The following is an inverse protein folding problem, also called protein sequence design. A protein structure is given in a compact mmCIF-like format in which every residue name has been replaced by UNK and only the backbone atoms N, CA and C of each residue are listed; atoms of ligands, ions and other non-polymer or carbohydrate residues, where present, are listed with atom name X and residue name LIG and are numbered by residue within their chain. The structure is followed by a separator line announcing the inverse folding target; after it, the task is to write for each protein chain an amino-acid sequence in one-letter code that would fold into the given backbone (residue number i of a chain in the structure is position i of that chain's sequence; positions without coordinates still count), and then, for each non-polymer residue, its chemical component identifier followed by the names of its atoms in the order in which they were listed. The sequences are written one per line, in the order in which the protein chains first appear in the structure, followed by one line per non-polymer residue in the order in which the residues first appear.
data_IF_908807161436
#
_entry.id   IF_908807161436
#
_cell.length_a   1.000
_cell.length_b   1.000
_cell.length_c   1.000
_cell.angle_alpha   90.00
_cell.angle_beta   90.00
_cell.angle_gamma   90.00
#
_symmetry.space_group_name_H-M   'P 1'
#
loop_
_entity.id
_entity.type
_entity.pdbx_description
1 polymer ?
#
# COMPACT_ATOMS: atom_id res chain seq x y z
N UNK A 1 5.72 -18.90 20.91
CA UNK A 1 5.43 -17.26 21.10
C UNK A 1 6.52 -16.77 19.87
N UNK A 2 6.27 -17.03 18.72
CA UNK A 2 7.10 -16.29 17.38
C UNK A 2 5.77 -15.88 16.63
N UNK A 3 6.82 -14.06 16.15
CA UNK A 3 5.41 -13.49 15.34
C UNK A 3 6.51 -13.24 14.11
N UNK A 4 6.24 -13.95 12.96
CA UNK A 4 6.53 -13.40 11.51
C UNK A 4 5.07 -13.11 10.68
N UNK A 5 4.88 -12.17 10.18
CA UNK A 5 3.90 -11.80 8.91
C UNK A 5 4.37 -13.21 7.71
N UNK A 6 4.09 -14.41 7.61
CA UNK A 6 3.77 -15.12 6.73
C UNK A 6 2.27 -15.43 5.94
N UNK A 7 1.86 -14.50 5.17
CA UNK A 7 0.60 -14.97 4.84
C UNK A 7 0.53 -15.85 3.43
N UNK A 8 0.55 -17.34 3.38
CA UNK A 8 -0.39 -17.99 2.49
C UNK A 8 -1.40 -17.29 1.70
N UNK A 9 -2.63 -16.67 0.78
CA UNK A 9 -3.45 -16.36 0.78
C UNK A 9 -4.83 -16.95 1.45
N UNK A 10 -4.57 -18.50 1.01
CA UNK A 10 -5.72 -19.12 1.34
C UNK A 10 -5.94 -19.97 2.93
N UNK A 11 -5.17 -19.63 3.77
CA UNK A 11 -6.23 -19.95 5.25
C UNK A 11 -5.78 -18.57 6.22
N UNK A 12 -6.73 -18.95 6.79
CA UNK A 12 -7.43 -17.96 7.94
C UNK A 12 -7.67 -16.37 8.07
N UNK A 13 -8.37 -15.52 7.72
CA UNK A 13 -8.79 -14.42 7.78
C UNK A 13 -9.45 -14.29 9.47
N UNK A 14 -8.67 -14.43 10.26
CA UNK A 14 -9.26 -13.51 11.91
C UNK A 14 -7.84 -12.57 12.25
N UNK A 15 -8.15 -11.84 13.18
CA UNK A 15 -7.74 -11.44 13.98
C UNK A 15 -7.11 -9.80 13.52
N UNK A 16 -7.25 -9.25 13.55
CA UNK A 16 -6.27 -7.39 13.36
C UNK A 16 -4.80 -7.72 13.40
N UNK A 17 -4.42 -7.47 11.81
CA UNK A 17 -3.39 -7.30 11.59
C UNK A 17 -2.18 -6.02 12.04
N UNK A 18 -1.70 -6.95 13.53
CA UNK A 18 -0.77 -5.94 14.50
C UNK A 18 0.51 -5.32 12.96
N UNK A 19 0.51 -6.04 12.10
CA UNK A 19 1.77 -5.28 11.23
C UNK A 19 1.38 -4.57 10.19
N UNK A 20 0.00 -4.14 10.01
CA UNK A 20 -0.57 -2.77 8.89
C UNK A 20 0.55 -1.62 9.56
N UNK A 21 1.12 -1.26 8.31
CA UNK A 21 1.94 0.08 8.75
C UNK A 21 0.88 1.34 9.28
N UNK A 22 1.50 1.40 10.55
CA UNK A 22 0.83 2.48 11.37
C UNK A 22 0.97 3.41 10.42
N UNK A 23 -0.56 4.20 10.21
CA UNK A 23 -0.48 6.06 10.05
C UNK A 23 -0.12 6.88 10.52
N UNK A 24 0.35 7.73 10.00
CA UNK A 24 0.45 8.04 8.38
C UNK A 24 2.21 7.13 8.15
N UNK A 25 2.12 6.30 7.21
CA UNK A 25 3.52 5.77 6.81
C UNK A 25 3.89 6.11 5.37
N UNK A 26 5.08 5.52 5.12
CA UNK A 26 5.25 6.16 3.79
C UNK A 26 6.32 4.60 3.11
N UNK A 27 5.59 3.78 2.30
CA UNK A 27 6.17 2.46 1.67
C UNK A 27 6.68 3.10 0.56
N UNK A 28 7.94 2.26 0.52
CA UNK A 28 8.21 2.05 -1.48
C UNK A 28 8.58 0.45 -1.58
N UNK A 29 7.60 0.00 -2.73
CA UNK A 29 7.54 -1.36 -3.22
C UNK A 29 8.38 -2.10 -4.20
N UNK A 30 9.54 -2.59 -3.99
CA UNK A 30 11.05 -2.55 -5.14
C UNK A 30 10.30 -3.96 -5.79
N UNK A 31 10.57 -4.35 -6.97
CA UNK A 31 11.00 -5.75 -7.49
C UNK A 31 11.33 -5.81 -9.30
N UNK A 32 12.20 -6.91 -9.27
CA UNK A 32 13.19 -6.45 -10.60
C UNK A 32 12.85 -7.20 -11.57
N UNK A 33 11.09 -7.95 -11.24
CA UNK A 33 10.44 -8.03 -12.63
C UNK A 33 8.86 -8.58 -12.09
N UNK A 34 8.26 -8.22 -13.31
CA UNK A 34 6.34 -8.53 -13.57
C UNK A 34 5.64 -8.01 -12.03
N UNK A 35 4.39 -7.81 -12.65
CA UNK A 35 3.28 -6.68 -12.14
C UNK A 35 2.97 -7.48 -10.66
N UNK A 36 3.04 -7.88 -9.75
CA UNK A 36 2.43 -8.66 -8.31
C UNK A 36 2.59 -7.32 -7.18
N UNK A 37 3.52 -6.36 -7.95
CA UNK A 37 3.62 -5.50 -6.35
C UNK A 37 2.40 -4.06 -6.71
N UNK A 38 1.79 -3.79 -7.56
CA UNK A 38 0.47 -3.20 -7.44
C UNK A 38 -0.47 -3.85 -7.16
N UNK A 39 -0.69 -5.06 -7.39
CA UNK A 39 -1.69 -6.22 -7.50
C UNK A 39 -1.86 -6.51 -5.87
N UNK A 40 -0.61 -6.72 -5.25
CA UNK A 40 -0.95 -6.64 -4.00
C UNK A 40 -0.97 -5.33 -2.90
N UNK A 41 -0.93 -4.40 -3.43
CA UNK A 41 -1.64 -3.42 -3.05
C UNK A 41 -2.86 -3.29 -3.22
N UNK A 42 -3.39 -3.23 -4.35
CA UNK A 42 -4.65 -3.60 -4.80
C UNK A 42 -5.48 -3.98 -3.79
N UNK A 43 -4.78 -5.77 -3.35
CA UNK A 43 -5.39 -6.38 -2.56
C UNK A 43 -5.33 -6.14 -1.25
N UNK A 44 -4.65 -5.38 -0.79
CA UNK A 44 -4.65 -4.45 0.62
C UNK A 44 -5.87 -3.67 1.01
N UNK A 45 -5.92 -2.82 -0.46
CA UNK A 45 -7.57 -1.97 -0.36
C UNK A 45 -8.83 -2.55 -0.59
N UNK A 46 -8.26 -3.85 -0.92
CA UNK A 46 -9.78 -4.65 -0.93
C UNK A 46 -10.02 -5.08 -0.03
N UNK A 47 -9.24 -5.87 0.54
CA UNK A 47 -9.44 -6.63 1.94
C UNK A 47 -10.16 -8.15 1.67
N UNK A 48 -10.33 -8.50 2.78
CA UNK A 48 -11.87 -9.34 2.88
C UNK A 48 -13.24 -9.01 2.78
N UNK A 49 -13.44 -8.00 2.55
CA UNK A 49 -14.50 -7.49 2.40
C UNK A 49 -14.76 -7.73 1.13
N UNK A 50 -13.62 -7.06 -0.14
CA UNK A 50 -14.00 -7.25 -1.01
C UNK A 50 -14.89 -9.01 -1.96
N UNK A 51 -14.19 -9.64 -0.95
CA UNK A 51 -15.02 -11.02 -1.08
C UNK A 51 -16.54 -11.47 -0.81
N UNK A 52 -16.66 -10.96 -0.02
CA UNK A 52 -17.63 -10.66 1.28
C UNK A 52 -19.18 -9.51 0.30
N UNK A 53 -18.69 -8.90 0.28
CA UNK A 53 -19.32 -7.94 -0.78
C UNK A 53 -19.40 -8.09 -2.43
N UNK A 54 -18.74 -8.64 -2.91
CA UNK A 54 -18.82 -9.04 -4.08
C UNK A 54 -20.22 -9.14 -4.94
N UNK A 55 -21.00 -10.53 -3.98
CA UNK A 55 -21.88 -11.16 -4.92
C UNK A 55 -22.94 -10.00 -5.06
N UNK A 56 -23.02 -8.98 -3.91
CA UNK A 56 -23.82 -7.99 -3.88
C UNK A 56 -23.52 -6.65 -5.18
N UNK A 57 -22.36 -6.66 -5.39
CA UNK A 57 -21.67 -5.89 -6.61
C UNK A 57 -22.42 -6.06 -7.29
N UNK A 58 -22.08 -7.90 -7.93
CA UNK A 58 -22.53 -8.23 -9.43
C UNK A 58 -24.12 -8.33 -9.35
N UNK A 59 -25.37 -8.10 -7.99
CA UNK A 59 -26.07 -8.09 -8.21
C UNK A 59 -27.00 -9.89 -8.17
N UNK A 60 -25.93 -11.09 -7.71
CA UNK A 60 -26.09 -11.92 -7.58
C UNK A 60 -26.79 -11.82 -5.82
N UNK A 61 -26.82 -10.79 -5.38
CA UNK A 61 -27.39 -11.08 -4.21
C UNK A 61 -27.93 -9.76 -3.81
N UNK A 62 -29.20 -9.42 -3.51
CA UNK A 62 -29.97 -8.55 -3.25
C UNK A 62 -29.92 -7.79 -2.07
N UNK A 63 -29.14 -6.42 -1.69
CA UNK A 63 -28.68 -5.55 -1.24
C UNK A 63 -29.77 -5.43 -0.21
N UNK A 64 -31.30 -5.25 -0.18
CA UNK A 64 -32.11 -4.88 0.31
C UNK A 64 -32.80 -6.02 1.76
N UNK A 65 -32.06 -7.19 1.24
CA UNK A 65 -32.10 -8.48 2.29
C UNK A 65 -30.69 -8.93 2.99
N UNK A 66 -30.01 -7.99 2.48
CA UNK A 66 -28.30 -7.75 3.33
C UNK A 66 -28.72 -7.80 4.87
N UNK A 67 -28.20 -8.99 5.54
CA UNK A 67 -27.99 -9.38 7.42
C UNK A 67 -27.76 -7.66 7.60
N UNK A 68 -28.59 -6.91 8.58
CA UNK A 68 -27.52 -5.97 8.99
C UNK A 68 -26.44 -6.46 9.83
N UNK A 69 -26.27 -7.43 10.94
CA UNK A 69 -25.68 -7.72 11.96
C UNK A 69 -24.59 -8.83 11.36
N UNK A 70 -24.52 -9.32 10.19
CA UNK A 70 -23.12 -10.22 9.33
C UNK A 70 -21.75 -8.77 9.43
N UNK A 71 -20.92 -10.34 9.23
CA UNK A 71 -19.75 -9.23 9.17
C UNK A 71 -19.52 -9.42 7.61
N UNK A 72 -18.91 -8.16 7.44
CA UNK A 72 -19.15 -7.74 5.76
C UNK A 72 -17.29 -7.95 5.16
N UNK A 73 -16.59 -8.16 6.54
CA UNK A 73 -15.29 -7.85 6.22
C UNK A 73 -14.86 -7.01 6.37
N UNK A 74 -13.25 -6.52 5.89
CA UNK A 74 -12.72 -5.45 6.13
C UNK A 74 -11.75 -5.33 5.25
N UNK A 75 -11.17 -4.13 4.85
CA UNK A 75 -10.24 -3.69 4.12
C UNK A 75 -9.10 -3.59 5.01
N UNK A 76 -7.31 -4.08 4.42
CA UNK A 76 -6.11 -4.02 4.85
C UNK A 76 -5.96 -2.69 5.87
N UNK A 77 -5.62 -1.86 4.62
CA UNK A 77 -5.58 -0.44 4.68
C UNK A 77 -6.51 0.01 4.39
N UNK A 78 -6.82 0.23 5.89
CA UNK A 78 -7.71 1.59 5.81
C UNK A 78 -7.49 3.14 5.94
N UNK A 79 -8.28 3.71 5.12
CA UNK A 79 -8.18 5.25 4.40
C UNK A 79 -10.28 5.68 4.11
N UNK A 80 -10.12 7.25 4.62
CA UNK A 80 -11.13 7.94 4.05
C UNK A 80 -10.63 7.87 2.68
N UNK A 81 -9.57 8.74 2.30
CA UNK A 81 -9.09 9.01 0.78
C UNK A 81 -8.16 8.49 0.43
N UNK A 82 -8.59 7.13 -0.81
CA UNK A 82 -8.00 6.85 -1.38
C UNK A 82 -7.52 7.39 -3.14
N UNK A 83 -5.98 8.24 -3.18
CA UNK A 83 -5.59 8.79 -4.84
C UNK A 83 -4.82 7.84 -5.26
N UNK A 84 -4.95 7.38 -6.34
CA UNK A 84 -3.93 6.41 -7.66
C UNK A 84 -3.55 7.32 -8.06
N UNK A 85 -2.28 7.75 -8.19
CA UNK A 85 -1.58 8.18 -9.31
C UNK A 85 -0.66 7.27 -10.04
N UNK A 86 -0.84 6.91 -11.20
CA UNK A 86 -0.64 6.16 -12.56
C UNK A 86 -0.35 6.32 -14.03
N UNK A 87 0.93 6.27 -14.31
CA UNK A 87 0.56 6.26 -16.25
C UNK A 87 -0.45 5.34 -16.66
N UNK A 88 -0.95 4.45 -16.63
CA UNK A 88 -1.94 3.62 -16.94
C UNK A 88 -3.23 3.44 -16.20
N UNK A 89 -4.02 4.25 -16.54
CA UNK A 89 -5.32 4.21 -15.67
C UNK A 89 -6.63 3.45 -16.22
N UNK A 90 -6.19 2.71 -17.27
CA UNK A 90 -7.05 1.71 -17.90
C UNK A 90 -6.48 0.18 -17.07
N UNK A 91 -5.87 0.29 -16.39
CA UNK A 91 -5.49 -1.20 -15.51
C UNK A 91 -6.27 -1.86 -14.36
N UNK A 92 -6.61 -2.56 -15.16
CA UNK A 92 -7.94 -3.51 -14.95
C UNK A 92 -7.87 -3.41 -12.96
N UNK A 93 -6.82 -3.91 -12.46
CA UNK A 93 -6.71 -3.82 -11.07
C UNK A 93 -7.75 -2.44 -10.37
N UNK A 94 -6.46 -0.83 -10.99
CA UNK A 94 -7.37 0.04 -10.93
C UNK A 94 -8.87 0.43 -10.48
N UNK A 95 -9.53 -0.21 -11.41
CA UNK A 95 -10.67 0.03 -12.05
C UNK A 95 -11.22 -0.73 -10.84
N UNK A 96 -10.82 -2.23 -10.50
CA UNK A 96 -11.70 -2.88 -9.64
C UNK A 96 -11.73 -2.63 -8.25
N UNK A 97 -10.83 -1.63 -7.67
CA UNK A 97 -10.33 -0.77 -6.55
C UNK A 97 -11.65 0.07 -6.81
N UNK A 98 -11.29 0.67 -7.72
CA UNK A 98 -12.46 2.40 -7.95
C UNK A 98 -13.87 1.46 -7.76
N UNK A 99 -14.01 0.44 -7.97
CA UNK A 99 -15.90 0.21 -8.34
C UNK A 99 -16.04 -0.23 -6.90
N UNK A 100 -15.58 -1.28 -5.96
CA UNK A 100 -15.27 -1.79 -5.49
C UNK A 100 -15.44 -0.50 -4.25
N UNK A 101 -15.04 0.74 -4.23
CA UNK A 101 -14.45 1.67 -3.32
C UNK A 101 -16.05 2.48 -3.55
N UNK A 102 -16.37 2.56 -4.80
CA UNK A 102 -17.78 3.83 -5.40
C UNK A 102 -19.15 2.91 -4.65
N UNK A 103 -18.59 1.50 -4.47
CA UNK A 103 -19.75 0.76 -4.25
C UNK A 103 -20.17 0.92 -2.53
N UNK A 104 -19.19 0.87 -1.53
CA UNK A 104 -19.23 0.59 -0.61
C UNK A 104 -19.25 2.02 -0.09
N UNK A 105 -19.45 3.02 -0.52
CA UNK A 105 -19.44 4.32 -0.31
C UNK A 105 -20.91 5.20 -0.89
N UNK A 106 -21.76 4.09 -1.81
CA UNK A 106 -23.26 4.54 -2.33
C UNK A 106 -24.30 4.22 -1.44
N UNK A 107 -24.12 3.86 -0.52
CA UNK A 107 -25.54 3.34 0.50
C UNK A 107 -25.35 3.76 1.59
N UNK A 108 -25.77 4.46 2.70
CA UNK A 108 -25.47 4.68 3.90
C UNK A 108 -26.38 3.55 5.16
N UNK A 109 -27.52 3.12 4.02
CA UNK A 109 -27.85 2.29 4.91
C UNK A 109 -27.96 0.52 4.73
N UNK A 110 -26.59 0.52 3.69
CA UNK A 110 -26.16 -0.78 3.41
C UNK A 110 -24.95 -1.20 5.00
N UNK A 111 -24.77 -2.42 5.32
CA UNK A 111 -24.71 -2.98 6.42
C UNK A 111 -22.80 -2.83 6.06
N UNK A 112 -22.49 -2.99 4.64
CA UNK A 112 -21.14 -2.56 4.46
C UNK A 112 -20.17 -1.27 3.76
N UNK A 113 -21.55 -0.34 4.14
CA UNK A 113 -20.96 1.11 4.50
C UNK A 113 -19.90 1.45 4.73
N UNK A 114 -18.62 2.50 3.89
CA UNK A 114 -18.06 3.10 4.50
C UNK A 114 -18.20 4.90 3.83
N UNK A 115 -17.66 5.59 4.70
CA UNK A 115 -17.32 6.97 4.29
C UNK A 115 -16.06 6.78 4.04
N UNK A 116 -15.94 7.00 2.29
CA UNK A 116 -14.27 6.42 1.64
C UNK A 116 -14.76 7.19 0.18
N UNK A 117 -13.34 7.65 -0.06
CA UNK A 117 -13.65 7.95 -1.28
C UNK A 117 -11.99 7.57 -2.19
N UNK A 118 -12.54 7.27 -3.54
CA UNK A 118 -11.34 6.90 -4.58
C UNK A 118 -11.41 7.74 -5.42
N UNK A 119 -10.13 8.47 -6.32
CA UNK A 119 -9.47 8.88 -7.35
C UNK A 119 -8.26 8.30 -7.96
N UNK A 120 -8.91 7.78 -9.11
CA UNK A 120 -7.45 7.89 -10.13
C UNK A 120 -7.26 9.06 -11.09
N UNK A 121 -5.97 9.50 -11.14
CA UNK A 121 -5.29 10.48 -11.51
C UNK A 121 -4.26 10.54 -12.70
N UNK A 122 -3.60 11.11 -13.53
CA UNK A 122 -2.72 11.03 -14.03
C UNK A 122 -1.53 11.69 -13.35
N UNK A 123 -0.02 11.45 -13.65
CA UNK A 123 1.23 11.86 -13.18
C UNK A 123 1.42 13.65 -13.31
N UNK A 124 0.42 14.47 -14.14
CA UNK A 124 0.48 15.40 -14.77
C UNK A 124 -0.45 16.29 -13.70
N UNK A 125 -1.39 15.64 -13.17
CA UNK A 125 -2.58 16.33 -12.14
C UNK A 125 -2.10 16.01 -10.52
N UNK A 126 -1.15 15.67 -10.25
CA UNK A 126 -0.52 15.56 -9.02
C UNK A 126 -1.31 16.83 -8.24
N UNK A 127 -2.01 16.94 -7.55
CA UNK A 127 -1.94 18.19 -6.46
C UNK A 127 -0.81 18.29 -5.51
N UNK A 128 -0.82 19.70 -5.13
CA UNK A 128 -0.18 19.88 -4.33
C UNK A 128 -0.59 19.55 -2.87
N UNK A 129 0.78 19.15 -2.44
CA UNK A 129 0.33 18.98 -0.43
C UNK A 129 -0.37 19.58 0.26
N UNK A 130 -0.65 21.51 -0.06
CA UNK A 130 -1.55 22.44 0.70
C UNK A 130 -2.73 21.87 0.77
N UNK A 131 -3.37 21.16 -0.55
CA UNK A 131 -4.67 20.51 -0.82
C UNK A 131 -5.33 19.77 0.25
N UNK A 132 -4.18 19.25 1.02
CA UNK A 132 -4.64 18.29 1.90
C UNK A 132 -4.69 18.92 3.11
N UNK A 133 -4.35 19.75 3.59
CA UNK A 133 -3.95 20.68 4.75
C UNK A 133 -5.59 20.96 5.53
N UNK A 134 -5.98 20.73 6.55
CA UNK A 134 -7.10 20.45 7.72
C UNK A 134 -8.41 20.04 7.16
N UNK A 135 -7.70 19.23 6.00
CA UNK A 135 -8.65 18.11 5.51
C UNK A 135 -9.48 17.03 6.86
N UNK A 136 -8.32 16.45 7.86
CA UNK A 136 -9.13 15.75 8.87
C UNK A 136 -8.90 14.72 8.41
N UNK A 137 -8.75 13.78 7.11
CA UNK A 137 -9.17 12.92 6.53
C UNK A 137 -7.96 12.40 6.63
N UNK A 138 -7.43 10.89 6.83
CA UNK A 138 -6.62 10.20 6.46
C UNK A 138 -6.74 9.43 4.96
N UNK A 139 -5.93 10.35 4.59
CA UNK A 139 -5.50 10.01 3.31
C UNK A 139 -4.37 8.86 2.87
N UNK A 140 -4.42 7.97 2.08
CA UNK A 140 -3.74 7.23 1.06
C UNK A 140 -3.28 7.61 0.10
N UNK A 141 -2.11 8.05 -0.74
CA UNK A 141 -1.93 8.19 -2.05
C UNK A 141 -0.36 6.79 -2.41
N UNK A 142 -1.52 6.24 -3.82
CA UNK A 142 -0.08 5.81 -4.28
C UNK A 142 0.48 6.29 -5.76
N UNK A 143 1.77 6.72 -5.70
CA UNK A 143 2.40 6.52 -6.68
C UNK A 143 2.88 5.30 -7.51
N UNK A 144 2.01 5.04 -9.07
CA UNK A 144 2.52 3.80 -9.51
C UNK A 144 3.07 3.51 -10.71
N UNK A 145 4.28 3.33 -10.72
CA UNK A 145 5.31 2.70 -11.82
C UNK A 145 5.54 4.19 -12.05
N UNK A 146 5.85 5.40 -11.83
CA UNK A 146 6.30 6.51 -11.69
C UNK A 146 7.75 7.03 -11.63
N UNK A 147 8.53 6.14 -11.56
CA UNK A 147 9.77 5.83 -11.08
C UNK A 147 10.86 6.25 -12.52
N UNK A 148 10.09 6.48 -13.78
CA UNK A 148 11.08 7.09 -14.99
C UNK A 148 10.00 8.28 -15.50
N UNK A 149 9.37 8.75 -14.52
CA UNK A 149 8.72 10.38 -15.01
C UNK A 149 9.73 11.55 -15.06
N UNK A 150 9.61 12.57 -15.51
CA UNK A 150 10.18 13.67 -15.84
C UNK A 150 10.62 14.23 -14.33
N UNK A 151 11.59 14.86 -14.33
CA UNK A 151 12.09 15.80 -12.53
C UNK A 151 11.04 16.32 -12.44
N UNK A 152 10.69 17.27 -12.63
CA UNK A 152 9.41 17.82 -12.43
C UNK A 152 8.08 17.61 -12.10
N UNK A 153 7.91 16.37 -12.12
CA UNK A 153 6.92 15.05 -11.84
C UNK A 153 7.05 14.76 -10.30
N UNK A 154 8.55 13.96 -10.40
CA UNK A 154 9.01 13.71 -9.40
C UNK A 154 9.35 14.50 -8.33
N UNK A 155 9.44 15.76 -8.45
CA UNK A 155 9.52 16.94 -7.65
C UNK A 155 8.34 16.83 -6.88
N UNK A 156 7.15 16.84 -7.46
CA UNK A 156 5.67 17.03 -7.09
C UNK A 156 5.45 15.99 -6.12
N UNK A 157 6.16 14.55 -6.17
CA UNK A 157 6.16 13.64 -5.44
C UNK A 157 6.54 14.03 -4.13
N UNK A 158 7.67 14.68 -3.89
CA UNK A 158 8.58 14.42 -2.94
C UNK A 158 8.06 14.81 -1.66
N UNK A 159 7.25 15.91 -1.44
CA UNK A 159 6.61 16.51 -0.17
C UNK A 159 5.78 15.77 0.43
N UNK A 160 5.41 14.76 -0.56
CA UNK A 160 4.24 13.87 0.27
C UNK A 160 4.99 12.84 0.89
N UNK A 161 6.47 12.36 0.57
CA UNK A 161 6.80 11.84 1.80
C UNK A 161 7.68 12.14 2.77
N UNK A 162 8.39 13.65 2.47
CA UNK A 162 9.11 14.36 3.38
C UNK A 162 8.04 15.14 4.08
N UNK A 163 6.66 15.42 4.31
CA UNK A 163 5.99 16.29 5.03
C UNK A 163 4.50 15.57 5.08
N UNK A 164 4.20 14.62 4.14
CA UNK A 164 2.46 14.33 4.42
C UNK A 164 2.09 13.68 5.59
N UNK A 165 3.21 13.17 6.25
CA UNK A 165 2.44 13.20 7.85
C UNK A 165 2.00 14.15 8.74
N UNK A 166 2.56 15.23 8.45
CA UNK A 166 1.54 16.66 9.00
C UNK A 166 0.16 16.45 8.43
N UNK A 167 -0.75 16.37 7.25
CA UNK A 167 -1.70 16.27 6.47
C UNK A 167 -1.88 14.75 6.72
N UNK A 168 -1.67 14.38 8.03
CA UNK A 168 -2.14 12.82 7.78
C UNK A 168 -2.25 11.66 6.67
N UNK A 169 -1.46 12.04 5.71
CA UNK A 169 -1.02 11.27 4.13
C UNK A 169 -0.02 10.12 4.56
N UNK A 170 -0.98 9.15 4.55
CA UNK A 170 0.41 7.89 3.85
C UNK A 170 0.67 7.56 2.39
N UNK A 171 1.82 7.18 2.11
CA UNK A 171 2.34 7.62 0.83
C UNK A 171 2.94 5.70 0.48
N UNK A 172 2.69 5.71 -0.64
CA UNK A 172 2.82 4.35 -1.40
C UNK A 172 3.70 5.07 -2.47
N UNK A 173 4.82 4.17 -2.76
CA UNK A 173 5.50 4.31 -4.54
C UNK A 173 5.92 3.18 -4.58
N UNK A 174 5.50 2.71 -5.21
CA UNK A 174 5.49 1.18 -6.44
C UNK A 174 6.68 1.91 -7.51
N UNK A 175 7.27 0.99 -7.52
CA UNK A 175 8.72 1.50 -8.47
C UNK A 175 9.27 -0.29 -8.91
N UNK A 176 9.77 0.22 -10.18
CA UNK A 176 10.60 -1.26 -10.51
C UNK A 176 11.60 -1.35 -9.87
N UNK A 177 12.77 -0.47 -9.94
CA UNK A 177 14.05 -0.76 -9.08
C UNK A 177 13.46 0.23 -8.17
N UNK A 178 14.38 -0.26 -6.74
CA UNK A 178 14.86 0.88 -5.65
C UNK A 178 15.23 2.04 -5.69
N UNK A 179 16.74 1.60 -6.67
CA UNK A 179 18.04 3.00 -7.13
C UNK A 179 17.23 3.76 -7.94
N UNK A 180 15.94 3.17 -8.78
CA UNK A 180 15.52 4.48 -9.59
C UNK A 180 14.37 5.81 -8.84
N UNK A 181 14.19 5.25 -7.65
CA UNK A 181 13.27 5.94 -6.94
C UNK A 181 13.87 7.12 -6.41
N UNK A 182 13.46 8.22 -6.25
CA UNK A 182 14.40 9.99 -6.34
C UNK A 182 15.14 9.51 -5.14
N UNK A 183 16.29 10.43 -4.23
CA UNK A 183 16.90 9.87 -3.09
C UNK A 183 15.80 10.26 -2.01
N UNK A 184 15.44 11.78 -2.32
CA UNK A 184 14.39 12.33 -1.43
C UNK A 184 13.81 11.53 -1.32
N UNK A 185 12.41 10.80 -1.77
CA UNK A 185 12.02 9.77 -1.46
C UNK A 185 12.35 8.90 -0.47
N UNK A 186 13.69 8.01 -0.82
CA UNK A 186 14.22 6.91 -0.66
C UNK A 186 14.54 7.17 1.07
N UNK A 187 15.06 8.22 1.33
CA UNK A 187 15.39 9.11 2.43
C UNK A 187 13.94 9.13 3.88
N UNK A 188 13.03 9.12 3.06
CA UNK A 188 12.01 9.55 4.27
C UNK A 188 11.28 8.44 4.10
N UNK A 189 11.59 7.31 3.33
CA UNK A 189 10.72 6.19 3.99
C UNK A 189 10.17 6.07 5.50
N UNK A 190 9.72 4.60 5.81
CA UNK A 190 9.39 4.42 7.12
C UNK A 190 9.13 3.10 6.78
N UNK A 191 8.90 2.34 5.52
CA UNK A 191 8.93 0.86 5.24
C UNK A 191 9.37 0.75 4.05
N UNK A 192 9.63 -0.30 3.83
CA UNK A 192 10.09 -0.80 2.47
C UNK A 192 9.23 -2.46 2.20
N UNK A 193 8.76 -2.55 1.15
CA UNK A 193 8.56 -3.99 0.62
C UNK A 193 9.22 -4.31 -0.77
N UNK A 194 9.90 -5.11 -0.20
CA UNK A 194 10.37 -6.19 -0.92
C UNK A 194 9.99 -7.51 -1.46
N UNK A 195 9.31 -7.33 -2.86
CA UNK A 195 9.26 -8.71 -3.44
C UNK A 195 9.95 -9.73 -3.56
N UNK A 196 9.46 -11.30 -3.48
CA UNK A 196 9.93 -12.39 -4.12
C UNK A 196 10.89 -11.86 -5.32
N UNK A 197 12.18 -12.86 -5.39
CA UNK A 197 13.29 -12.79 -6.51
C UNK A 197 14.00 -11.17 -6.42
N UNK A 198 14.22 -10.96 -5.27
CA UNK A 198 15.32 -10.08 -4.86
C UNK A 198 16.76 -10.77 -4.71
N UNK A 199 17.65 -10.37 -5.36
CA UNK A 199 18.77 -11.56 -5.66
C UNK A 199 19.24 -10.74 -4.01
N UNK A 200 20.42 -11.50 -3.76
CA UNK A 200 21.13 -11.13 -2.60
C UNK A 200 22.26 -9.72 -2.04
N UNK A 201 23.09 -9.36 -3.56
CA UNK A 201 23.27 -8.60 -4.19
C UNK A 201 22.28 -6.98 -4.14
N UNK A 202 21.20 -7.61 -4.54
CA UNK A 202 20.22 -6.23 -4.57
C UNK A 202 19.95 -5.82 -2.56
N UNK A 203 19.55 -6.96 -2.47
CA UNK A 203 18.74 -6.73 -0.65
C UNK A 203 20.21 -6.01 0.03
N UNK A 204 21.69 -6.57 -0.08
CA UNK A 204 22.67 -5.90 0.11
C UNK A 204 22.73 -4.61 -0.06
N UNK A 205 22.29 -3.97 -1.26
CA UNK A 205 22.83 -2.66 -1.77
C UNK A 205 21.68 -1.70 -1.18
N UNK A 206 20.51 -2.38 -0.97
CA UNK A 206 19.10 -1.87 -0.69
C UNK A 206 19.34 -1.66 0.81
N UNK A 207 19.94 -2.47 1.52
CA UNK A 207 19.73 -2.63 3.12
C UNK A 207 21.15 -1.99 3.63
N UNK A 208 22.39 -1.53 3.09
CA UNK A 208 23.23 -0.06 2.98
C UNK A 208 22.64 0.59 3.04
N UNK A 209 21.75 1.22 2.05
CA UNK A 209 21.52 2.61 2.15
C UNK A 209 20.28 3.14 3.12
N UNK A 210 19.98 2.06 4.06
CA UNK A 210 19.24 2.08 5.33
C UNK A 210 19.88 2.14 6.56
N UNK A 211 20.74 1.03 6.63
CA UNK A 211 21.15 0.46 8.47
C UNK A 211 22.95 0.77 8.05
N UNK A 212 23.57 1.57 8.77
CA UNK A 212 24.89 1.13 8.74
C UNK A 212 25.20 0.20 9.18
N UNK A 213 25.02 -0.65 10.01
CA UNK A 213 25.05 -2.34 10.28
C UNK A 213 24.08 -3.13 9.60
N UNK A 214 24.06 -3.29 8.21
CA UNK A 214 22.66 -4.31 7.71
C UNK A 214 23.24 -5.74 8.32
N UNK A 215 24.28 -6.57 8.17
CA UNK A 215 24.83 -7.63 8.24
C UNK A 215 23.62 -8.89 9.38
N UNK A 216 23.19 -8.28 10.30
CA UNK A 216 22.01 -8.90 11.31
C UNK A 216 20.74 -9.02 10.82
N UNK A 217 19.71 -8.06 9.65
CA UNK A 217 19.20 -8.31 9.31
C UNK A 217 19.26 -8.85 8.02
N UNK A 218 20.24 -8.89 7.31
CA UNK A 218 20.84 -9.55 5.80
C UNK A 218 20.56 -10.53 5.54
N UNK A 219 20.47 -11.47 6.99
CA UNK A 219 20.59 -13.00 6.50
C UNK A 219 18.75 -13.48 7.20
N UNK A 220 18.08 -12.20 8.09
CA UNK A 220 16.52 -12.56 8.04
C UNK A 220 15.87 -12.67 7.09
N UNK A 221 16.19 -11.25 6.12
CA UNK A 221 15.42 -11.09 5.12
C UNK A 221 16.05 -11.66 4.00
N UNK A 222 16.87 -12.45 3.98
CA UNK A 222 17.28 -13.56 2.86
C UNK A 222 16.59 -14.43 2.68
N UNK A 223 16.49 -15.33 4.13
CA UNK A 223 15.79 -16.95 4.04
C UNK A 223 14.21 -16.17 4.01
N UNK A 224 13.36 -15.03 4.61
CA UNK A 224 12.11 -14.92 4.33
C UNK A 224 12.13 -14.29 2.95
N UNK A 225 12.68 -13.78 2.24
CA UNK A 225 12.61 -13.23 0.69
C UNK A 225 12.21 -14.51 -0.20
N UNK A 226 12.80 -15.38 0.14
CA UNK A 226 12.92 -17.07 -0.73
C UNK A 226 11.92 -17.65 -0.86
N UNK A 227 10.93 -16.96 0.19
CA UNK A 227 9.63 -17.97 0.03
C UNK A 227 8.83 -17.01 0.23
N UNK A 228 8.87 -15.70 0.32
CA UNK A 228 7.42 -14.75 0.27
C UNK A 228 7.80 -13.37 0.37
N UNK A 229 7.34 -12.41 0.53
CA UNK A 229 7.65 -10.56 0.48
C UNK A 229 8.36 -10.50 1.90
N UNK A 230 8.75 -9.48 1.77
CA UNK A 230 8.68 -9.01 3.68
C UNK A 230 8.70 -7.11 3.59
N UNK A 231 8.33 -7.04 4.26
CA UNK A 231 8.08 -5.90 4.68
C UNK A 231 9.06 -5.54 6.16
N UNK A 232 9.54 -4.57 5.97
CA UNK A 232 10.64 -3.88 6.73
C UNK A 232 10.36 -2.55 7.25
N UNK A 233 9.86 -2.52 8.63
CA UNK A 233 10.19 -1.54 9.29
C UNK A 233 11.55 -0.81 9.21
N UNK A 234 12.08 0.28 9.15
CA UNK A 234 13.03 0.94 8.86
C UNK A 234 13.23 2.02 9.90
N UNK A 235 12.39 1.90 10.84
CA UNK A 235 12.58 3.26 11.89
C UNK A 235 13.20 2.23 13.48
N UNK A 236 12.95 0.73 13.13
CA UNK A 236 13.47 -0.62 14.39
C UNK A 236 14.80 -0.47 13.82
N UNK A 237 15.50 -0.52 14.82
CA UNK A 237 17.47 -1.25 14.45
C UNK A 237 17.43 -2.18 13.90
N UNK A 238 18.49 -2.62 13.50
CA UNK A 238 18.99 -3.71 12.66
C UNK A 238 18.94 -5.40 13.56
N UNK A 239 19.25 -5.14 14.52
CA UNK A 239 19.43 -6.17 15.60
C UNK A 239 17.97 -6.80 16.49
N UNK A 240 17.00 -5.24 16.01
CA UNK A 240 15.58 -6.20 16.46
C UNK A 240 15.34 -7.14 16.22
N UNK A 241 14.53 -7.73 17.36
CA UNK A 241 14.26 -9.42 17.64
C UNK A 241 12.47 -9.48 16.82
N UNK A 242 13.17 -9.45 15.63
CA UNK A 242 11.55 -9.44 14.56
C UNK A 242 10.70 -10.55 15.30
#
# INVERSE_FOLDING_TARGET
MEHYSFRNPDKSISSKNSYVPKQPFRILASRTNESGKTEMFGHQFLGSKYIKVYPYMIGNKDKDKAPKNENYGERYILCDDLLVIAQHQDEVLWKTVQYFYEFIARDKNCPWYENVRFKLIGPEKILDISKFKNTGQKTVIVFDDLADELLSIQQKIIPFFRSGRHEKISSIYIAQRYFETHPNIRANLTYILLYRSCTLETIKRILKDMYDNYEPILKKVYEVIKKHYVIIDIRRPADDPL
#
